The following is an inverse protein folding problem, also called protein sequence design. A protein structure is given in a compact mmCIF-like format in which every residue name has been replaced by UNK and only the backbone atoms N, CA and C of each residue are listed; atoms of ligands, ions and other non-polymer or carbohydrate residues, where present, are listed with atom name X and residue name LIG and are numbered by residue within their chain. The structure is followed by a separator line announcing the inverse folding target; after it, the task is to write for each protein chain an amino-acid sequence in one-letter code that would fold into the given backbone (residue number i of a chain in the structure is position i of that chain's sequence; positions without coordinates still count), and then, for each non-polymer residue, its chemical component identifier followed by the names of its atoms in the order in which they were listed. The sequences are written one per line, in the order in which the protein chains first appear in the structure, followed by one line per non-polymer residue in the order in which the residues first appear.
data_IF_800899375207
#
_entry.id   IF_800899375207
#
_cell.length_a   1.000
_cell.length_b   1.000
_cell.length_c   1.000
_cell.angle_alpha   90.00
_cell.angle_beta   90.00
_cell.angle_gamma   90.00
#
_symmetry.space_group_name_H-M   'P 1'
#
loop_
_entity.id
_entity.type
_entity.pdbx_description
1 polymer ?
#
# COMPACT_ATOMS: atom_id res chain seq x y z
N UNK A 1 5.52 -23.08 25.44
CA UNK A 1 4.52 -21.29 24.63
C UNK A 1 2.97 -21.91 25.18
N UNK A 2 2.47 -21.47 25.71
CA UNK A 2 0.49 -21.67 26.61
C UNK A 2 0.08 -20.55 26.00
N UNK A 3 -1.15 -20.61 25.46
CA UNK A 3 -2.23 -19.69 25.23
C UNK A 3 -2.27 -18.51 26.19
N UNK A 4 -2.18 -18.63 27.74
CA UNK A 4 -2.14 -17.65 28.70
C UNK A 4 -0.98 -17.47 29.26
N UNK A 5 0.43 -17.72 28.30
CA UNK A 5 1.30 -16.72 28.65
C UNK A 5 1.63 -15.18 28.17
N UNK A 6 2.02 -14.68 28.92
CA UNK A 6 2.26 -13.17 28.62
C UNK A 6 2.98 -12.60 27.64
N UNK A 7 2.60 -11.92 26.62
CA UNK A 7 3.27 -11.43 25.25
C UNK A 7 5.10 -10.83 25.53
N UNK A 8 4.93 -10.56 26.72
CA UNK A 8 6.48 -9.82 27.20
C UNK A 8 7.50 -11.21 27.68
N UNK A 9 6.56 -12.06 27.98
CA UNK A 9 7.61 -13.48 28.28
C UNK A 9 8.23 -14.13 26.73
N UNK A 10 7.28 -14.11 26.04
CA UNK A 10 7.25 -15.01 24.79
C UNK A 10 8.02 -14.71 23.96
N UNK A 11 8.23 -12.94 23.47
CA UNK A 11 8.48 -12.35 22.51
C UNK A 11 9.38 -11.10 23.15
N UNK A 12 10.43 -10.70 21.99
CA UNK A 12 11.53 -10.09 22.61
C UNK A 12 10.44 -8.55 22.18
N UNK A 13 9.58 -7.94 23.15
CA UNK A 13 9.16 -6.42 22.41
C UNK A 13 9.93 -5.07 23.56
N UNK A 14 9.89 -4.34 22.49
CA UNK A 14 10.42 -3.32 22.97
C UNK A 14 9.32 -2.22 23.33
N UNK A 15 9.43 -0.96 24.28
CA UNK A 15 8.48 -0.24 25.13
C UNK A 15 7.41 0.19 24.52
N UNK A 16 7.62 0.36 22.81
CA UNK A 16 6.73 1.18 22.04
C UNK A 16 5.88 -0.16 21.86
N UNK A 17 5.85 -1.15 21.35
CA UNK A 17 5.28 -2.00 20.94
C UNK A 17 4.50 -2.60 22.59
N UNK A 18 5.15 -2.70 23.85
CA UNK A 18 4.40 -3.05 24.78
C UNK A 18 3.66 -2.14 24.76
N UNK A 19 3.49 -0.65 24.86
CA UNK A 19 2.53 0.20 24.98
C UNK A 19 1.36 -0.13 23.50
N UNK A 20 1.73 -0.46 22.38
CA UNK A 20 0.98 -0.47 21.59
C UNK A 20 -0.08 -1.74 22.12
N UNK A 21 0.41 -3.10 22.37
CA UNK A 21 -0.36 -3.93 22.34
C UNK A 21 -1.23 -3.96 23.63
N UNK A 22 -0.68 -3.18 24.60
CA UNK A 22 -1.45 -2.47 25.61
C UNK A 22 -2.98 -1.75 25.23
N UNK A 23 -3.17 -1.22 24.30
CA UNK A 23 -3.40 -0.08 23.59
C UNK A 23 -4.68 -0.95 23.18
N UNK A 24 -3.97 -2.36 22.54
CA UNK A 24 -5.14 -2.84 21.98
C UNK A 24 -5.53 -4.33 22.60
N UNK A 25 -5.33 -4.22 23.75
CA UNK A 25 -5.81 -5.01 24.88
C UNK A 25 -5.25 -6.63 24.69
N UNK A 26 -4.28 -6.46 23.77
CA UNK A 26 -3.76 -7.48 24.16
C UNK A 26 -2.74 -7.64 24.97
N UNK A 27 -2.51 -8.83 26.00
CA UNK A 27 -1.48 -9.16 26.95
C UNK A 27 -1.15 -10.77 26.95
N UNK A 28 -1.40 -11.47 26.25
CA UNK A 28 -1.70 -12.99 26.47
C UNK A 28 -1.30 -13.76 24.74
N UNK A 29 -0.33 -14.75 24.95
CA UNK A 29 -0.66 -15.09 23.90
C UNK A 29 -1.92 -14.91 22.34
N UNK A 30 -2.75 -15.72 23.87
CA UNK A 30 -4.48 -15.69 23.36
C UNK A 30 -4.77 -14.95 22.48
N UNK A 31 -4.73 -13.39 23.38
CA UNK A 31 -5.21 -12.34 22.36
C UNK A 31 -4.40 -11.87 21.31
N UNK A 32 -3.69 -12.02 20.82
CA UNK A 32 -3.12 -12.08 20.08
C UNK A 32 -3.56 -12.86 18.86
N UNK A 33 -3.45 -13.94 18.94
CA UNK A 33 -4.03 -15.16 18.30
C UNK A 33 -5.60 -15.07 17.71
N UNK A 34 -6.39 -14.38 18.76
CA UNK A 34 -7.91 -13.55 18.65
C UNK A 34 -7.78 -12.55 18.25
N UNK A 35 -6.69 -12.05 17.80
CA UNK A 35 -7.25 -10.04 17.45
C UNK A 35 -7.82 -10.83 15.99
N UNK A 36 -8.32 -10.58 15.42
CA UNK A 36 -9.17 -10.43 14.24
C UNK A 36 -8.53 -9.30 13.69
N UNK A 37 -8.78 -9.16 11.90
CA UNK A 37 -8.63 -8.53 10.94
C UNK A 37 -9.75 -7.71 10.91
N UNK A 38 -9.76 -6.43 11.17
CA UNK A 38 -10.77 -5.41 10.36
C UNK A 38 -11.62 -5.77 9.52
N UNK A 39 -10.23 -5.90 8.48
CA UNK A 39 -10.95 -6.05 7.22
C UNK A 39 -9.61 -6.94 6.30
N UNK A 40 -10.63 -7.24 5.09
CA UNK A 40 -9.35 -8.13 4.27
C UNK A 40 -9.21 -7.16 2.98
N UNK A 41 -8.08 -6.79 2.60
CA UNK A 41 -7.25 -6.16 1.42
C UNK A 41 -7.20 -7.09 0.42
N UNK A 42 -8.28 -6.87 -0.43
CA UNK A 42 -8.09 -7.46 -1.81
C UNK A 42 -7.24 -7.08 -2.83
N UNK A 43 -6.32 -8.10 -2.99
CA UNK A 43 -5.06 -7.92 -4.24
C UNK A 43 -5.63 -7.73 -5.36
N UNK A 44 -6.59 -8.51 -5.53
CA UNK A 44 -6.82 -9.18 -7.00
C UNK A 44 -7.12 -7.78 -8.33
N UNK A 45 -7.23 -6.30 -7.82
CA UNK A 45 -6.57 -5.73 -8.35
C UNK A 45 -5.06 -4.92 -8.49
N UNK A 46 -4.13 -5.73 -7.65
CA UNK A 46 -3.14 -5.33 -8.18
C UNK A 46 -2.35 -5.76 -9.31
N UNK A 47 -1.57 -5.33 -10.03
CA UNK A 47 -1.21 -5.70 -11.40
C UNK A 47 0.53 -4.54 -11.60
N UNK A 48 1.25 -5.12 -12.38
CA UNK A 48 2.44 -4.49 -12.82
C UNK A 48 1.62 -3.83 -13.76
N UNK A 49 2.88 -2.71 -13.94
CA UNK A 49 2.46 -1.60 -14.42
C UNK A 49 2.92 -1.86 -16.09
N UNK A 50 3.82 -3.04 -16.36
CA UNK A 50 3.05 -3.61 -18.02
C UNK A 50 2.41 -4.07 -18.00
N UNK A 51 1.44 -4.74 -17.33
CA UNK A 51 -0.05 -5.65 -17.54
C UNK A 51 -1.06 -4.39 -17.51
N UNK A 52 -0.79 -3.30 -17.22
CA UNK A 52 -2.38 -2.25 -17.31
C UNK A 52 -2.95 -1.83 -19.00
N UNK A 53 -4.62 -2.10 -18.81
CA UNK A 53 -5.17 -1.83 -19.91
C UNK A 53 -5.99 -0.37 -19.53
N UNK A 54 -6.09 -0.24 -20.87
CA UNK A 54 -6.87 1.49 -20.65
C UNK A 54 -8.47 1.27 -20.10
N UNK A 55 -8.99 1.62 -19.38
CA UNK A 55 -10.20 2.19 -18.89
C UNK A 55 -10.27 0.96 -17.64
N UNK A 56 -9.35 0.08 -17.37
CA UNK A 56 -9.52 -0.75 -15.36
C UNK A 56 -9.70 0.27 -14.77
N UNK A 57 -9.66 -0.44 -13.73
CA UNK A 57 -9.39 -0.03 -11.87
C UNK A 57 -8.56 -0.88 -11.84
N UNK A 58 -7.17 -0.27 -11.39
CA UNK A 58 -5.49 -1.17 -11.18
C UNK A 58 -5.20 -0.08 -9.88
N UNK A 59 -4.14 -1.02 -9.04
CA UNK A 59 -3.67 -0.91 -8.06
C UNK A 59 -2.43 -1.23 -8.15
N UNK A 60 -1.75 -0.29 -8.18
CA UNK A 60 -0.59 -0.46 -8.30
C UNK A 60 0.68 0.35 -7.58
N UNK A 61 1.75 -0.65 -6.70
CA UNK A 61 2.88 -0.39 -6.21
C UNK A 61 3.92 -0.01 -6.91
N UNK A 62 4.54 1.23 -6.36
CA UNK A 62 6.12 1.63 -6.95
C UNK A 62 6.76 2.68 -6.16
N UNK A 63 7.67 3.43 -7.14
CA UNK A 63 8.40 4.75 -6.60
C UNK A 63 8.00 5.90 -7.27
N UNK A 64 7.43 6.96 -6.53
CA UNK A 64 7.29 8.24 -7.44
C UNK A 64 9.00 8.80 -7.65
N UNK A 65 8.23 9.34 -8.73
CA UNK A 65 9.30 10.24 -9.54
C UNK A 65 8.87 11.27 -10.14
N UNK A 66 9.44 12.31 -10.50
CA UNK A 66 9.41 13.30 -11.65
C UNK A 66 8.15 14.19 -11.18
N UNK A 67 7.78 14.45 -9.81
CA UNK A 67 7.26 14.78 -9.48
C UNK A 67 6.92 15.99 -9.11
N UNK A 68 5.61 16.98 -10.21
CA UNK A 68 5.68 18.65 -9.74
C UNK A 68 4.26 18.85 -9.76
N UNK A 69 4.30 20.09 -9.59
CA UNK A 69 3.08 21.04 -9.80
C UNK A 69 3.08 21.66 -11.46
N UNK A 70 1.83 21.25 -12.09
CA UNK A 70 1.32 22.70 -13.27
C UNK A 70 -0.04 22.72 -13.47
N UNK A 71 -0.30 23.90 -14.48
CA UNK A 71 -1.02 24.11 -14.57
C UNK A 71 -1.64 23.77 -16.12
N UNK A 72 -3.17 23.14 -15.88
CA UNK A 72 -3.20 22.84 -17.13
C UNK A 72 -3.68 23.75 -18.62
N UNK A 73 -3.43 23.79 -20.04
CA UNK A 73 -2.77 25.05 -20.33
C UNK A 73 -4.27 25.67 -20.85
N UNK A 74 -4.97 24.97 -20.90
CA UNK A 74 -6.52 25.39 -21.61
C UNK A 74 -7.36 25.80 -20.15
N UNK A 75 -7.53 25.21 -19.49
CA UNK A 75 -8.25 25.06 -18.54
C UNK A 75 -8.19 26.24 -17.27
N UNK A 76 -6.61 25.62 -17.14
CA UNK A 76 -5.17 26.85 -15.88
C UNK A 76 -5.64 26.23 -14.04
N UNK A 77 -6.28 25.24 -14.38
CA UNK A 77 -6.64 24.17 -13.19
C UNK A 77 -5.29 23.55 -13.08
N UNK A 78 -4.72 23.77 -11.50
CA UNK A 78 -4.15 23.21 -11.01
C UNK A 78 -3.74 21.73 -10.88
N UNK A 79 -2.68 21.16 -11.22
CA UNK A 79 -2.54 19.44 -10.84
C UNK A 79 -1.11 19.42 -10.13
N UNK A 80 -1.11 17.97 -10.33
CA UNK A 80 0.08 17.40 -9.78
C UNK A 80 0.30 16.29 -10.88
N UNK A 81 1.40 15.83 -11.56
CA UNK A 81 2.18 15.25 -12.67
C UNK A 81 3.36 14.77 -12.43
N UNK A 82 3.36 13.52 -12.18
CA UNK A 82 4.70 13.10 -12.01
C UNK A 82 4.73 11.53 -12.45
N UNK A 83 5.30 10.18 -12.30
CA UNK A 83 5.59 8.94 -12.79
C UNK A 83 5.50 7.81 -11.19
N UNK A 84 4.97 6.80 -11.69
CA UNK A 84 5.11 5.94 -10.77
C UNK A 84 5.75 4.57 -11.22
N UNK A 85 7.02 4.21 -10.66
CA UNK A 85 7.99 2.98 -11.33
C UNK A 85 7.67 1.60 -10.33
N UNK A 86 7.53 0.56 -11.50
CA UNK A 86 7.94 -0.34 -10.58
C UNK A 86 8.83 -1.28 -11.18
N UNK A 87 8.89 -2.61 -10.78
CA UNK A 87 10.21 -3.53 -11.97
C UNK A 87 9.47 -3.56 -13.08
N UNK A 88 8.38 -3.58 -13.50
CA UNK A 88 8.22 -3.78 -14.61
C UNK A 88 7.74 -2.94 -15.72
N UNK A 89 7.97 -1.28 -15.52
CA UNK A 89 7.39 -0.02 -16.05
C UNK A 89 7.37 1.09 -15.57
N UNK A 90 7.19 2.03 -16.10
CA UNK A 90 7.05 3.11 -15.82
C UNK A 90 5.36 3.75 -16.30
N UNK A 91 4.43 4.23 -15.41
CA UNK A 91 3.50 4.77 -15.81
C UNK A 91 3.23 6.67 -15.45
N UNK A 92 2.63 7.46 -16.32
CA UNK A 92 2.57 8.61 -15.58
C UNK A 92 1.28 9.08 -14.68
N UNK A 93 1.64 9.74 -13.79
CA UNK A 93 0.62 9.92 -12.98
C UNK A 93 -0.24 11.18 -13.28
N UNK A 94 -1.43 11.76 -12.64
CA UNK A 94 -1.98 12.96 -12.66
C UNK A 94 -3.35 13.07 -11.87
N UNK A 95 -3.08 14.45 -11.09
CA UNK A 95 -3.88 14.30 -10.04
C UNK A 95 -4.73 16.34 -10.29
N UNK A 96 -5.51 15.76 -10.85
CA UNK A 96 -6.48 17.16 -11.48
C UNK A 96 -7.17 18.03 -10.26
N UNK A 97 -6.53 19.19 -9.77
CA UNK A 97 -6.95 20.16 -8.88
C UNK A 97 -6.90 19.83 -7.95
N UNK A 98 -5.56 18.82 -7.53
CA UNK A 98 -5.26 18.44 -6.29
C UNK A 98 -3.74 18.88 -6.50
N UNK A 99 -2.91 20.10 -6.63
CA UNK A 99 -1.30 20.09 -6.54
C UNK A 99 -0.93 20.07 -5.52
N UNK A 100 -1.80 20.18 -4.62
CA UNK A 100 -0.98 20.00 -3.10
C UNK A 100 -0.64 18.59 -2.54
N UNK A 101 -0.42 17.31 -3.47
CA UNK A 101 -0.20 16.45 -3.79
C UNK A 101 0.76 16.11 -3.88
N UNK A 102 1.78 16.96 -5.21
CA UNK A 102 2.91 17.11 -4.51
C UNK A 102 3.79 17.56 -4.04
N UNK A 103 3.00 18.35 -2.72
CA UNK A 103 3.82 18.82 -1.40
C UNK A 103 4.08 17.80 -0.57
N UNK A 104 2.87 16.45 -0.52
CA UNK A 104 2.87 15.77 0.61
C UNK A 104 3.49 14.89 0.01
N UNK A 105 3.92 14.11 -1.26
CA UNK A 105 4.37 13.26 -1.56
C UNK A 105 5.90 13.72 -2.35
N UNK A 106 7.26 12.75 -2.04
CA UNK A 106 8.16 13.01 -2.32
C UNK A 106 8.95 12.66 -3.64
N UNK A 107 9.94 12.51 -4.49
CA UNK A 107 10.04 12.17 -5.22
C UNK A 107 10.77 10.91 -4.67
N UNK A 108 10.78 9.74 -4.86
CA UNK A 108 11.95 8.38 -4.03
C UNK A 108 10.87 7.65 -3.11
N UNK A 109 9.69 8.79 -2.49
CA UNK A 109 8.84 7.90 -1.86
C UNK A 109 8.02 6.83 -2.45
N UNK A 110 7.60 5.64 -1.79
CA UNK A 110 6.99 4.46 -2.02
C UNK A 110 5.72 4.68 -1.91
N UNK A 111 4.80 4.15 -3.05
CA UNK A 111 3.13 4.30 -2.43
C UNK A 111 2.60 3.27 -3.54
N UNK A 112 1.59 3.22 -2.54
CA UNK A 112 0.25 2.66 -3.31
C UNK A 112 -0.55 3.54 -3.60
N UNK A 113 -1.21 3.28 -5.38
CA UNK A 113 -2.01 3.60 -6.05
C UNK A 113 -2.85 3.09 -6.52
N UNK A 114 -4.21 3.54 -6.77
CA UNK A 114 -5.53 2.76 -6.72
C UNK A 114 -5.64 3.68 -7.99
N UNK A 115 -6.10 3.34 -9.19
CA UNK A 115 -6.92 4.44 -9.84
C UNK A 115 -7.55 4.06 -11.02
N UNK A 116 -8.28 4.54 -12.36
CA UNK A 116 -8.43 4.33 -13.57
C UNK A 116 -7.16 4.52 -14.25
N UNK A 117 -7.09 3.57 -15.21
CA UNK A 117 -5.81 3.80 -15.85
C UNK A 117 -6.63 4.52 -17.29
N UNK A 118 -6.16 5.37 -17.57
CA UNK A 118 -6.69 6.38 -18.63
C UNK A 118 -6.10 6.42 -20.19
N UNK A 119 -6.27 6.56 -20.91
CA UNK A 119 -5.58 7.07 -22.53
C UNK A 119 -5.35 8.59 -22.63
N UNK A 120 -4.23 9.28 -22.69
CA UNK A 120 -3.81 10.34 -23.18
C UNK A 120 -3.25 10.86 -24.43
N UNK A 121 -2.84 11.99 -24.80
CA UNK A 121 -2.55 12.28 -25.84
C UNK A 121 -0.89 11.58 -26.00
N UNK A 122 -0.57 10.78 -24.71
CA UNK A 122 1.08 10.79 -24.95
C UNK A 122 1.21 9.22 -24.11
N UNK A 123 0.38 8.49 -24.01
CA UNK A 123 0.19 7.20 -23.45
C UNK A 123 -1.17 7.17 -22.52
N UNK A 124 -0.52 6.01 -22.03
CA UNK A 124 -1.55 5.69 -20.70
C UNK A 124 -0.83 6.45 -19.65
N UNK A 125 -1.87 6.40 -18.64
CA UNK A 125 -1.50 7.27 -17.62
C UNK A 125 -2.72 7.05 -16.36
N UNK A 126 -2.41 7.34 -15.09
CA UNK A 126 -3.18 6.96 -13.54
C UNK A 126 -3.98 8.27 -13.76
N UNK A 127 -5.22 8.73 -13.57
CA UNK A 127 -6.04 9.71 -13.48
C UNK A 127 -6.56 9.81 -11.93
N UNK A 128 -6.44 10.70 -11.43
CA UNK A 128 -7.04 11.09 -9.96
C UNK A 128 -6.63 10.21 -9.09
N UNK A 129 -5.54 9.05 -9.06
CA UNK A 129 -5.69 7.83 -8.01
C UNK A 129 -5.76 8.06 -6.80
N UNK A 130 -6.04 7.39 -6.01
CA UNK A 130 -5.98 7.60 -4.55
C UNK A 130 -4.56 6.72 -4.24
N UNK A 131 -3.94 7.51 -3.24
CA UNK A 131 -2.36 7.04 -2.59
C UNK A 131 -2.36 6.79 -0.92
N UNK A 132 -1.76 6.00 -1.09
CA UNK A 132 -0.77 5.34 0.51
C UNK A 132 0.22 5.71 0.10
N UNK A 133 1.01 6.21 1.05
CA UNK A 133 2.22 6.27 1.67
C UNK A 133 2.83 5.28 1.95
N UNK A 134 4.00 4.22 2.06
CA UNK A 134 4.30 2.74 2.40
C UNK A 134 5.67 3.03 2.56
N UNK A 135 5.97 2.65 3.94
CA UNK A 135 7.38 2.61 4.50
C UNK A 135 8.36 1.54 3.99
N UNK A 136 7.62 0.57 3.35
CA UNK A 136 7.83 -0.59 2.25
C UNK A 136 7.18 -1.19 1.64
N UNK A 137 7.84 -1.72 0.37
CA UNK A 137 6.78 -2.52 -0.64
C UNK A 137 6.31 -3.40 -0.44
N UNK A 138 5.02 -3.86 -0.71
CA UNK A 138 4.55 -5.15 0.11
C UNK A 138 4.84 -6.00 -1.31
N UNK A 139 5.72 -6.54 -2.39
CA UNK A 139 6.02 -6.74 -3.31
C UNK A 139 7.80 -8.14 -2.46
N UNK A 140 8.20 -7.57 -1.48
CA UNK A 140 9.32 -7.80 -0.82
C UNK A 140 9.13 -8.82 0.07
N UNK A 141 7.85 -8.99 0.91
CA UNK A 141 7.66 -9.09 1.87
C UNK A 141 6.33 -10.94 1.75
N UNK A 142 5.61 -10.65 0.55
CA UNK A 142 4.48 -11.13 0.41
C UNK A 142 4.82 -12.53 -0.91
N UNK A 143 5.79 -12.32 -1.47
CA UNK A 143 6.38 -13.20 -2.53
C UNK A 143 6.67 -14.71 -2.04
N UNK A 144 6.87 -14.65 -0.46
CA UNK A 144 7.65 -15.65 -0.07
C UNK A 144 6.44 -16.50 0.58
N UNK A 145 5.21 -16.07 1.27
CA UNK A 145 4.02 -16.64 1.87
C UNK A 145 2.93 -17.01 1.19
N UNK A 146 2.74 -16.40 -0.46
CA UNK A 146 1.56 -16.79 -0.82
C UNK A 146 1.87 -16.78 -2.46
N UNK A 147 3.38 -17.50 -2.74
CA UNK A 147 3.47 -18.25 -4.30
C UNK A 147 2.70 -19.64 -4.14
N UNK A 148 1.54 -19.84 -4.20
CA UNK A 148 1.24 -21.02 -5.19
C UNK A 148 1.81 -21.41 -6.37
N UNK A 149 2.18 -22.45 -6.49
CA UNK A 149 2.86 -22.73 -8.27
C UNK A 149 1.88 -22.96 -8.89
N UNK A 150 0.79 -22.87 -9.03
CA UNK A 150 -0.43 -23.19 -9.45
C UNK A 150 -1.03 -22.11 -10.91
N UNK A 151 -0.38 -20.83 -10.54
CA UNK A 151 -0.69 -20.01 -11.57
C UNK A 151 -1.84 -19.23 -11.47
N UNK A 152 -3.03 -20.23 -10.70
CA UNK A 152 -4.36 -19.30 -10.77
C UNK A 152 -4.20 -18.00 -9.63
N UNK A 153 -4.39 -16.92 -9.99
CA UNK A 153 -4.55 -15.63 -8.99
C UNK A 153 -6.29 -15.94 -8.42
N UNK A 154 -6.05 -16.65 -7.63
CA UNK A 154 -7.25 -16.91 -6.57
C UNK A 154 -7.10 -15.91 -5.73
N UNK A 155 -8.06 -14.92 -5.66
CA UNK A 155 -8.16 -13.89 -5.10
C UNK A 155 -7.51 -13.69 -3.58
N UNK A 156 -6.14 -12.93 -3.83
CA UNK A 156 -5.24 -12.87 -3.00
C UNK A 156 -5.47 -11.90 -1.81
N UNK A 157 -6.22 -11.94 -0.87
CA UNK A 157 -6.53 -11.08 0.11
C UNK A 157 -5.56 -11.29 1.11
N UNK A 158 -4.99 -10.40 1.83
CA UNK A 158 -4.35 -10.14 3.05
C UNK A 158 -5.02 -9.27 4.43
N UNK A 159 -5.28 -9.74 5.06
CA UNK A 159 -6.14 -9.51 6.82
C UNK A 159 -5.19 -7.98 7.31
N UNK A 160 -6.00 -7.09 7.54
CA UNK A 160 -5.72 -5.68 7.75
C UNK A 160 -6.09 -5.41 9.21
N UNK A 161 -5.25 -5.64 10.02
CA UNK A 161 -5.01 -5.45 11.24
C UNK A 161 -5.84 -3.68 11.85
N UNK A 162 -6.22 -3.96 12.71
CA UNK A 162 -6.34 -2.28 13.45
C UNK A 162 -4.45 -2.28 14.16
N UNK A 163 -4.24 -0.91 13.44
CA UNK A 163 -3.29 -0.71 14.02
C UNK A 163 -2.85 0.81 14.69
N UNK A 164 -1.71 0.74 15.75
CA UNK A 164 -1.48 1.80 16.49
C UNK A 164 -0.47 1.97 16.94
N UNK A 165 -0.10 3.31 17.23
CA UNK A 165 1.61 3.67 17.37
C UNK A 165 2.37 2.96 18.21
N UNK A 166 2.71 2.35 17.15
CA UNK A 166 4.28 1.31 17.34
C UNK A 166 3.89 -0.39 16.94
N UNK A 167 3.18 -0.35 16.65
CA UNK A 167 2.42 -1.38 16.29
C UNK A 167 1.79 -1.66 14.87
N UNK A 168 1.80 -1.52 13.55
CA UNK A 168 1.38 -2.01 12.40
C UNK A 168 0.55 -3.38 12.21
N UNK A 169 -0.19 -3.11 10.86
CA UNK A 169 -0.76 -4.71 10.61
C UNK A 169 0.25 -6.00 10.32
N UNK A 170 1.20 -5.24 9.86
CA UNK A 170 2.41 -6.40 9.15
C UNK A 170 2.86 -6.98 10.47
N UNK A 171 2.97 -6.20 11.69
CA UNK A 171 3.80 -6.67 12.80
C UNK A 171 2.82 -7.93 13.23
N UNK A 172 1.79 -8.56 13.24
CA UNK A 172 0.74 -9.63 13.39
C UNK A 172 1.21 -10.89 11.99
N UNK A 173 2.04 -10.55 10.85
CA UNK A 173 2.64 -11.33 10.37
C UNK A 173 4.09 -12.02 10.32
N UNK A 174 4.75 -11.13 11.74
CA UNK A 174 5.74 -12.20 11.67
C UNK A 174 6.01 -12.06 13.19
#
# INVERSE_FOLDING_TARGET
MQLSDKLEKVFRLDENQKKALRRLNAFSVSDVLFHFPVRYSDLSTVKKISALTVGEMATVYGKVSKLKTKKAHVSKIAMAEGEIEDLSGKIKITWFNQAYLAKMIKNGDNVKLTGKVTEGKYGIYLANPEFEKMDTMPIDSHDSLFKTETGNDIGLSYPVYHETRGITSKWFYH
#
